data_IF_313902301074
#
_entry.id   IF_313902301074
#
_cell.length_a   1.000
_cell.length_b   1.000
_cell.length_c   1.000
_cell.angle_alpha   90.00
_cell.angle_beta   90.00
_cell.angle_gamma   90.00
#
_symmetry.space_group_name_H-M   'P 1'
#
loop_
_entity.id
_entity.type
_entity.pdbx_description
1 polymer ?
#
# COMPACT_ATOMS: atom_id res chain seq x y z
N UNK A 1 15.82 -24.96 -5.13
CA UNK A 1 15.09 -24.68 -6.53
C UNK A 1 14.70 -23.11 -6.13
N UNK A 2 15.34 -22.39 -7.01
CA UNK A 2 15.58 -20.83 -7.12
C UNK A 2 14.23 -20.24 -7.94
N UNK A 3 13.56 -19.86 -6.92
CA UNK A 3 11.67 -19.22 -7.62
C UNK A 3 12.35 -17.54 -8.15
N UNK A 4 12.18 -17.29 -9.36
CA UNK A 4 12.29 -15.68 -9.75
C UNK A 4 10.74 -15.15 -9.40
N UNK A 5 10.93 -13.90 -8.33
CA UNK A 5 9.41 -13.53 -8.14
C UNK A 5 9.19 -11.91 -8.54
N UNK A 6 8.42 -11.69 -9.20
CA UNK A 6 8.02 -10.63 -9.52
C UNK A 6 6.91 -10.15 -9.05
N UNK A 7 6.91 -9.00 -8.13
CA UNK A 7 5.76 -8.12 -7.46
C UNK A 7 4.59 -7.42 -8.30
N UNK A 8 3.74 -8.19 -8.75
CA UNK A 8 2.41 -6.92 -8.62
C UNK A 8 0.77 -7.97 -7.98
N UNK A 9 -0.29 -7.30 -7.90
CA UNK A 9 -1.17 -7.56 -7.32
C UNK A 9 -2.27 -8.49 -8.50
N UNK A 10 -1.87 -9.45 -8.98
CA UNK A 10 -2.28 -10.19 -9.90
C UNK A 10 -2.43 -11.80 -9.69
N UNK A 11 -3.42 -12.79 -10.30
CA UNK A 11 -2.98 -14.23 -9.74
C UNK A 11 -1.64 -14.49 -10.02
N UNK A 12 -0.95 -15.05 -9.39
CA UNK A 12 0.36 -15.46 -9.25
C UNK A 12 0.06 -16.96 -10.18
N UNK A 13 0.73 -16.73 -11.27
CA UNK A 13 1.06 -18.39 -12.49
C UNK A 13 2.58 -18.01 -11.89
N UNK A 14 2.73 -19.78 -12.18
CA UNK A 14 4.10 -20.48 -12.09
C UNK A 14 4.16 -21.27 -12.38
N UNK A 15 5.18 -21.03 -13.35
CA UNK A 15 5.46 -22.22 -14.43
C UNK A 15 6.56 -23.19 -13.79
N UNK A 16 6.61 -24.17 -14.01
CA UNK A 16 7.58 -24.88 -13.74
C UNK A 16 8.08 -25.48 -15.00
N UNK A 17 10.01 -26.02 -14.36
CA UNK A 17 10.57 -26.31 -15.20
C UNK A 17 9.99 -27.49 -16.15
N UNK A 18 9.51 -28.18 -16.11
CA UNK A 18 8.58 -29.34 -17.07
C UNK A 18 7.38 -28.66 -17.79
N UNK A 19 7.09 -27.18 -17.83
CA UNK A 19 5.85 -26.88 -17.99
C UNK A 19 4.49 -26.64 -17.85
N UNK A 20 4.57 -27.75 -16.31
CA UNK A 20 3.67 -27.60 -15.02
C UNK A 20 3.22 -25.70 -14.97
N UNK A 21 2.00 -25.65 -15.18
CA UNK A 21 1.61 -23.95 -14.50
C UNK A 21 0.52 -24.31 -13.21
N UNK A 22 0.77 -23.58 -12.40
CA UNK A 22 -0.24 -23.19 -11.25
C UNK A 22 -0.59 -22.00 -11.08
N UNK A 23 -1.68 -21.75 -10.60
CA UNK A 23 -2.30 -20.58 -11.01
C UNK A 23 -2.60 -20.24 -8.85
N UNK A 24 -2.45 -19.29 -8.37
CA UNK A 24 -2.73 -18.65 -7.28
C UNK A 24 -3.96 -17.58 -7.30
N UNK A 25 -4.88 -18.02 -7.07
CA UNK A 25 -5.86 -16.88 -7.58
C UNK A 25 -6.43 -16.85 -6.13
N UNK A 26 -7.53 -15.40 -5.97
CA UNK A 26 -8.31 -14.91 -4.67
C UNK A 26 -9.14 -15.67 -4.55
N UNK A 27 -9.48 -16.08 -3.62
CA UNK A 27 -10.84 -17.03 -3.36
C UNK A 27 -11.11 -16.90 -1.65
N UNK A 28 -12.39 -18.22 -1.55
CA UNK A 28 -12.84 -17.83 -0.02
C UNK A 28 -11.77 -18.87 0.78
N UNK A 29 -10.37 -19.11 0.47
CA UNK A 29 -9.58 -19.94 1.45
C UNK A 29 -8.61 -18.92 1.93
N UNK A 30 -8.71 -17.43 1.77
CA UNK A 30 -8.28 -16.77 2.14
C UNK A 30 -8.88 -15.89 3.36
N UNK A 31 -7.94 -14.96 4.32
CA UNK A 31 -8.50 -14.64 5.45
C UNK A 31 -7.33 -13.11 5.45
N UNK A 32 -8.60 -12.48 6.08
CA UNK A 32 -8.10 -11.32 6.28
C UNK A 32 -8.02 -10.62 7.82
N UNK A 33 -7.38 -9.58 8.06
CA UNK A 33 -7.25 -9.17 9.27
C UNK A 33 -6.85 -7.37 9.28
N UNK A 34 -7.52 -6.63 10.74
CA UNK A 34 -7.22 -5.59 10.71
C UNK A 34 -5.91 -5.57 11.17
N UNK A 35 -5.01 -4.20 10.36
CA UNK A 35 -3.78 -4.05 10.47
C UNK A 35 -3.75 -2.14 11.22
N UNK A 36 -2.27 -2.06 11.24
CA UNK A 36 -2.15 -0.27 11.73
C UNK A 36 -3.22 0.73 11.15
N UNK A 37 -3.68 0.43 10.15
CA UNK A 37 -4.27 1.91 9.25
C UNK A 37 -5.42 1.37 9.28
N UNK A 38 -6.46 2.63 10.36
CA UNK A 38 -7.26 2.80 10.74
C UNK A 38 -8.55 3.35 10.23
N UNK A 39 -8.13 4.47 9.30
CA UNK A 39 -8.54 4.64 7.92
C UNK A 39 -7.53 4.81 7.08
N UNK A 40 -8.26 5.32 5.72
CA UNK A 40 -7.39 5.52 4.59
C UNK A 40 -8.37 6.12 3.94
N UNK A 41 -7.87 7.54 3.32
CA UNK A 41 -9.05 8.23 2.53
C UNK A 41 -8.31 9.26 1.41
N UNK A 42 -8.42 9.31 0.36
CA UNK A 42 -7.86 10.82 -0.21
C UNK A 42 -7.75 11.78 -0.10
N UNK A 43 -9.30 12.30 0.55
CA UNK A 43 -9.50 13.46 1.30
C UNK A 43 -9.04 14.18 2.21
N UNK A 44 -9.18 13.03 3.31
CA UNK A 44 -9.11 13.12 5.16
C UNK A 44 -7.52 12.71 5.17
N UNK A 45 -7.17 12.50 4.30
CA UNK A 45 -5.68 11.66 4.47
C UNK A 45 -6.07 10.20 5.31
N UNK A 46 -5.09 9.22 6.02
CA UNK A 46 -4.47 8.35 6.83
C UNK A 46 -4.21 8.63 7.95
N UNK A 47 -4.68 7.34 8.99
CA UNK A 47 -4.91 7.20 10.58
C UNK A 47 -3.83 6.14 10.81
N UNK A 48 -3.13 6.16 11.19
CA UNK A 48 -2.07 4.69 11.55
C UNK A 48 -1.92 4.22 12.85
N UNK A 49 -2.31 3.42 14.03
CA UNK A 49 -2.36 3.04 15.28
C UNK A 49 -0.97 1.80 14.97
N UNK A 50 0.08 2.30 15.55
CA UNK A 50 1.01 0.84 15.76
C UNK A 50 1.35 0.58 17.04
N UNK A 51 -0.09 0.65 18.05
CA UNK A 51 0.30 -0.13 18.99
C UNK A 51 0.52 -1.36 18.55
N UNK A 52 1.09 -2.39 19.31
CA UNK A 52 0.85 -3.83 19.22
C UNK A 52 -0.19 -4.58 19.45
N UNK A 53 -1.14 -5.25 18.54
CA UNK A 53 -2.68 -6.26 19.15
C UNK A 53 -2.60 -7.17 18.56
N UNK A 54 -3.37 -7.70 19.06
CA UNK A 54 -3.11 -9.47 19.16
C UNK A 54 -4.31 -9.02 17.24
N UNK A 55 -4.38 -10.25 16.75
CA UNK A 55 -4.71 -9.93 14.94
C UNK A 55 -5.64 -10.97 15.33
N UNK A 56 -7.00 -10.60 15.04
CA UNK A 56 -8.19 -10.91 15.10
C UNK A 56 -8.32 -11.40 13.40
N UNK A 57 -8.05 -12.88 12.79
CA UNK A 57 -8.44 -13.16 11.38
C UNK A 57 -9.93 -13.22 10.80
N UNK A 58 -10.45 -12.67 10.08
CA UNK A 58 -11.97 -12.13 9.32
C UNK A 58 -11.77 -13.62 8.22
N UNK A 59 -12.45 -14.75 8.00
CA UNK A 59 -13.15 -15.05 6.83
C UNK A 59 -13.70 -14.21 5.54
N UNK A 60 -13.17 -14.45 4.80
CA UNK A 60 -13.32 -13.78 3.39
C UNK A 60 -14.13 -14.24 2.67
N UNK A 61 -15.37 -13.32 1.94
CA UNK A 61 -16.42 -13.61 1.13
C UNK A 61 -16.15 -13.51 -0.17
N UNK A 62 -16.38 -14.14 -1.47
CA UNK A 62 -16.43 -14.14 -2.63
C UNK A 62 -17.57 -13.00 -3.07
N UNK A 63 -17.40 -12.41 -3.99
CA UNK A 63 -17.82 -11.35 -4.83
C UNK A 63 -17.67 -11.43 -6.30
N UNK A 64 -19.03 -11.76 -7.15
CA UNK A 64 -18.82 -11.67 -8.30
C UNK A 64 -19.29 -10.09 -9.29
N UNK A 65 -18.35 -9.59 -9.37
CA UNK A 65 -17.94 -8.14 -10.19
C UNK A 65 -17.94 -8.13 -11.76
N UNK A 66 -17.80 -9.69 -12.04
CA UNK A 66 -17.81 -10.22 -13.69
C UNK A 66 -16.44 -9.22 -14.33
N UNK A 67 -16.10 -9.98 -15.34
CA UNK A 67 -14.68 -9.29 -15.79
C UNK A 67 -14.84 -8.86 -17.11
N UNK A 68 -16.28 -8.28 -17.51
CA UNK A 68 -16.47 -7.31 -18.72
C UNK A 68 -15.78 -5.83 -19.04
N UNK A 69 -15.12 -5.49 -17.76
CA UNK A 69 -14.67 -4.32 -17.58
C UNK A 69 -13.16 -4.37 -17.02
N UNK A 70 -12.45 -5.39 -17.09
CA UNK A 70 -11.38 -5.95 -17.07
C UNK A 70 -10.51 -5.65 -18.34
N UNK A 71 -9.51 -4.08 -18.16
CA UNK A 71 -8.39 -4.22 -18.90
C UNK A 71 -7.33 -3.79 -18.28
N UNK A 72 -6.43 -4.32 -19.50
CA UNK A 72 -5.07 -3.97 -18.91
C UNK A 72 -4.72 -2.04 -18.88
N UNK A 73 -4.21 -1.60 -17.86
CA UNK A 73 -4.32 -0.42 -17.61
C UNK A 73 -2.72 0.22 -18.29
N UNK A 74 -2.94 1.22 -19.93
CA UNK A 74 -1.49 1.13 -20.52
C UNK A 74 -1.01 2.33 -20.14
N UNK A 75 -1.40 3.17 -19.21
CA UNK A 75 -0.80 4.33 -18.44
C UNK A 75 0.60 4.61 -17.98
N UNK A 76 1.36 4.99 -17.31
CA UNK A 76 2.38 5.28 -16.47
C UNK A 76 1.77 5.15 -15.36
N UNK A 77 2.33 4.14 -14.07
CA UNK A 77 1.88 3.95 -13.33
C UNK A 77 2.29 5.23 -12.12
N UNK A 78 1.06 5.28 -11.66
CA UNK A 78 1.37 6.76 -10.17
C UNK A 78 2.63 6.00 -9.42
N UNK A 79 3.89 6.83 -9.14
CA UNK A 79 5.21 6.49 -8.49
C UNK A 79 5.56 8.10 -7.46
N UNK A 80 6.22 7.41 -6.72
CA UNK A 80 7.32 8.65 -5.72
C UNK A 80 8.49 8.55 -6.78
N UNK A 81 8.14 9.79 -7.38
CA UNK A 81 9.69 10.51 -8.66
C UNK A 81 10.60 10.95 -8.09
N UNK A 82 10.52 11.62 -6.78
CA UNK A 82 11.01 12.37 -5.92
C UNK A 82 11.37 11.81 -4.55
N UNK A 83 12.16 11.71 -3.87
CA UNK A 83 12.16 12.03 -2.09
C UNK A 83 12.72 14.07 -1.66
N UNK A 84 11.72 14.29 -1.05
CA UNK A 84 12.74 15.79 -0.95
C UNK A 84 12.90 15.61 0.49
N UNK A 85 13.62 16.60 1.14
CA UNK A 85 13.97 16.85 2.25
C UNK A 85 13.26 18.23 2.49
N UNK A 86 12.94 18.20 3.79
CA UNK A 86 12.42 19.81 4.55
C UNK A 86 14.04 20.65 4.51
N UNK A 87 13.48 22.14 4.41
CA UNK A 87 15.51 22.85 4.55
C UNK A 87 15.13 23.40 5.81
N UNK A 88 14.02 23.99 6.56
CA UNK A 88 13.70 24.67 7.29
C UNK A 88 12.80 23.93 8.60
N UNK A 89 13.17 24.34 9.75
CA UNK A 89 12.24 24.01 10.62
C UNK A 89 11.32 25.37 11.47
N UNK A 90 10.63 25.98 11.46
CA UNK A 90 9.82 26.75 12.32
C UNK A 90 8.78 26.09 13.19
N UNK A 91 9.50 27.03 14.53
CA UNK A 91 8.38 26.89 15.54
C UNK A 91 7.31 28.36 15.61
N UNK A 92 6.24 28.07 14.94
CA UNK A 92 4.88 28.92 15.52
C UNK A 92 5.32 29.51 17.46
N UNK A 93 4.74 30.75 16.91
CA UNK A 93 4.32 31.71 18.50
C UNK A 93 3.19 30.35 19.20
N UNK A 94 3.07 29.64 18.97
CA UNK A 94 1.53 28.87 19.33
C UNK A 94 2.76 27.76 20.49
N UNK A 95 3.89 27.43 19.51
CA UNK A 95 4.83 26.40 19.76
C UNK A 95 4.74 25.12 18.87
N UNK A 96 4.21 25.05 17.82
CA UNK A 96 3.43 23.89 16.82
C UNK A 96 5.25 23.36 16.24
N UNK A 97 5.30 22.90 15.28
CA UNK A 97 6.63 22.77 14.62
C UNK A 97 5.73 22.47 12.84
N UNK A 98 6.77 23.14 12.27
CA UNK A 98 5.90 23.39 11.10
C UNK A 98 7.27 22.99 9.93
N UNK A 99 7.35 22.46 8.71
CA UNK A 99 8.37 21.51 8.36
C UNK A 99 8.05 22.14 6.45
N UNK A 100 9.11 23.17 6.29
CA UNK A 100 9.07 24.18 5.26
C UNK A 100 10.11 23.37 4.11
N UNK A 101 9.09 22.74 3.10
CA UNK A 101 10.15 21.74 1.90
C UNK A 101 10.33 22.86 1.29
N UNK A 102 9.84 24.13 0.51
CA UNK A 102 10.47 25.34 -0.19
C UNK A 102 10.20 25.09 -1.46
N UNK A 103 8.86 24.07 -1.56
CA UNK A 103 7.86 24.78 -3.07
C UNK A 103 6.45 23.64 -2.48
N UNK A 104 5.47 24.19 -3.17
CA UNK A 104 4.44 23.18 -3.05
C UNK A 104 4.69 22.05 -3.66
N UNK A 105 4.07 20.72 -3.19
CA UNK A 105 4.17 19.21 -3.92
C UNK A 105 3.01 18.36 -3.43
N UNK A 106 2.24 17.64 -4.93
CA UNK A 106 1.49 17.19 -4.07
C UNK A 106 2.30 15.55 -4.11
N UNK A 107 1.54 14.69 -2.65
CA UNK A 107 2.58 13.44 -2.25
C UNK A 107 1.91 13.16 -1.22
N UNK A 108 2.76 12.69 -0.44
CA UNK A 108 3.22 11.97 0.69
C UNK A 108 4.23 12.31 1.94
N UNK A 109 4.10 12.25 3.02
CA UNK A 109 5.06 12.64 3.95
C UNK A 109 5.20 11.51 4.45
N UNK A 110 6.75 10.79 4.67
CA UNK A 110 7.90 9.63 5.71
C UNK A 110 8.20 10.11 6.10
N UNK A 111 7.52 9.80 7.73
CA UNK A 111 7.67 9.89 8.75
C UNK A 111 8.88 8.86 9.79
N UNK A 112 9.71 9.11 10.50
CA UNK A 112 10.49 8.27 10.77
C UNK A 112 10.67 8.71 12.60
N UNK A 113 9.58 8.37 13.26
CA UNK A 113 9.50 8.21 14.67
C UNK A 113 10.46 6.74 15.46
N UNK A 114 10.74 7.14 16.66
CA UNK A 114 11.38 6.34 17.60
C UNK A 114 10.36 6.08 18.23
N UNK A 115 9.51 4.67 18.72
CA UNK A 115 8.60 4.70 19.83
C UNK A 115 9.20 3.94 21.02
#
# INVERSE_FOLDING_TARGET
>A
MEKIFSYHQDPKEIEYLDGEKTIIGTDNSFAAYTGEIEYSDLFIGEKQNHIEKEREFFKVYERDYGYEMLKADEAESIKCIERIKFNQIIKTPQGDIVLDFGRNISGIVEVKAIF
#
